data_IF_639110766182
#
_entry.id   IF_639110766182
#
_cell.length_a   1.000
_cell.length_b   1.000
_cell.length_c   1.000
_cell.angle_alpha   90.00
_cell.angle_beta   90.00
_cell.angle_gamma   90.00
#
_symmetry.space_group_name_H-M   'P 1'
#
loop_
_entity.id
_entity.type
_entity.pdbx_description
1 polymer ?
#
# COMPACT_ATOMS: atom_id res chain seq x y z
N UNK A 1 10.91 13.10 9.22
CA UNK A 1 11.23 11.93 8.04
C UNK A 1 9.90 11.81 7.72
N UNK A 2 9.58 11.77 6.44
CA UNK A 2 8.02 11.25 5.88
C UNK A 2 7.35 10.19 6.84
N UNK A 3 7.88 9.06 7.45
CA UNK A 3 7.28 8.15 8.17
C UNK A 3 6.81 8.92 9.66
N UNK A 4 7.07 9.60 10.34
CA UNK A 4 6.92 10.52 11.36
C UNK A 4 5.73 11.29 11.32
N UNK A 5 5.40 12.20 9.59
CA UNK A 5 4.54 13.77 9.57
C UNK A 5 3.18 12.13 9.32
N UNK A 6 3.61 11.34 8.90
CA UNK A 6 2.69 10.41 8.32
C UNK A 6 1.68 9.67 9.20
N UNK A 7 2.10 9.94 10.53
CA UNK A 7 1.70 9.61 11.70
C UNK A 7 0.36 10.18 12.33
N UNK A 8 1.16 11.67 12.41
CA UNK A 8 0.08 12.53 12.66
C UNK A 8 -1.26 13.47 11.85
N UNK A 9 -2.33 12.75 12.02
CA UNK A 9 -3.47 12.76 11.21
C UNK A 9 -3.75 14.11 10.76
N UNK A 10 -3.88 15.47 11.92
CA UNK A 10 -4.00 16.55 11.67
C UNK A 10 -2.76 17.26 11.12
N UNK A 11 -2.04 16.93 11.00
CA UNK A 11 -0.66 17.84 10.07
C UNK A 11 -1.02 17.23 8.49
N UNK A 12 -0.61 15.74 8.56
CA UNK A 12 -0.95 15.24 7.22
C UNK A 12 -2.85 15.95 6.19
N UNK A 13 -3.85 16.04 7.43
CA UNK A 13 -4.78 16.46 6.61
C UNK A 13 -4.86 18.09 6.10
N UNK A 14 -3.84 18.79 6.70
CA UNK A 14 -4.15 20.48 6.53
C UNK A 14 -2.91 20.29 5.35
N UNK A 15 -2.05 19.92 5.36
CA UNK A 15 -1.05 19.36 4.08
C UNK A 15 -2.05 19.03 2.49
N UNK A 16 -3.12 17.71 2.88
CA UNK A 16 -3.94 17.63 2.07
C UNK A 16 -5.37 18.76 1.46
N UNK A 17 -5.32 19.49 2.42
CA UNK A 17 -6.37 20.86 2.36
C UNK A 17 -5.96 21.62 1.59
N UNK A 18 -4.41 22.19 1.72
CA UNK A 18 -3.79 23.07 0.53
C UNK A 18 -3.09 22.36 -0.59
N UNK A 19 -2.91 21.03 -0.81
CA UNK A 19 -2.79 20.26 -1.91
C UNK A 19 -4.42 20.57 -3.15
N UNK A 20 -5.16 20.36 -2.50
CA UNK A 20 -6.64 20.17 -3.06
C UNK A 20 -7.44 21.71 -3.34
N UNK A 21 -6.68 22.59 -2.74
CA UNK A 21 -7.27 24.31 -3.00
C UNK A 21 -6.29 24.27 -4.44
N UNK A 22 -5.49 23.77 -4.68
CA UNK A 22 -3.97 24.24 -5.63
C UNK A 22 -4.66 23.18 -6.53
N UNK A 23 -5.13 22.15 -6.99
CA UNK A 23 -5.44 21.32 -7.90
C UNK A 23 -6.90 21.08 -7.96
N UNK A 24 -6.77 20.78 -9.35
CA UNK A 24 -8.36 20.09 -9.73
C UNK A 24 -8.28 18.39 -10.24
N UNK A 25 -7.11 17.93 -9.93
CA UNK A 25 -7.27 16.39 -10.38
C UNK A 25 -6.97 15.47 -9.03
N UNK A 26 -7.19 14.21 -9.49
CA UNK A 26 -7.87 13.05 -7.98
C UNK A 26 -6.25 13.18 -7.75
N UNK A 27 -6.54 13.56 -5.82
CA UNK A 27 -5.04 13.14 -4.64
C UNK A 27 -5.08 11.92 -4.22
N UNK A 28 -4.15 10.72 -4.81
CA UNK A 28 -4.22 9.92 -4.23
C UNK A 28 -2.94 9.95 -2.71
N UNK A 29 -2.89 9.77 -1.33
CA UNK A 29 -2.34 9.35 -0.66
C UNK A 29 -1.40 8.41 0.08
N UNK A 30 -0.54 8.67 -0.31
CA UNK A 30 0.19 7.58 0.34
C UNK A 30 0.18 7.53 1.91
N UNK A 31 0.07 6.69 2.63
CA UNK A 31 -0.09 5.89 4.27
C UNK A 31 1.11 5.37 4.11
N UNK A 32 1.65 5.68 5.33
CA UNK A 32 2.82 4.79 6.31
C UNK A 32 2.28 4.19 7.33
N UNK A 33 2.83 3.06 6.78
CA UNK A 33 2.23 1.73 8.10
C UNK A 33 2.51 1.84 9.52
N UNK A 34 3.45 2.66 9.41
CA UNK A 34 4.21 3.10 10.76
C UNK A 34 3.23 3.42 12.21
N UNK A 35 3.07 3.59 13.54
CA UNK A 35 2.49 3.64 14.34
C UNK A 35 0.72 3.60 14.98
N UNK A 36 0.74 2.37 13.79
CA UNK A 36 -0.63 1.38 14.16
C UNK A 36 -1.56 1.78 14.03
N UNK A 37 -2.06 3.35 13.48
CA UNK A 37 -3.55 4.10 13.65
C UNK A 37 -3.82 4.48 12.04
N UNK A 38 -2.98 3.31 11.09
CA UNK A 38 -3.45 3.71 9.70
C UNK A 38 -5.39 4.15 9.48
N UNK A 39 -5.84 3.35 10.40
CA UNK A 39 -7.20 3.88 9.55
C UNK A 39 -7.88 5.18 10.25
N UNK A 40 -7.62 5.32 11.00
CA UNK A 40 -7.58 6.59 11.81
C UNK A 40 -7.02 7.74 10.74
N UNK A 41 -5.74 7.59 10.73
CA UNK A 41 -5.26 8.50 9.51
C UNK A 41 -6.00 8.38 8.10
N UNK A 42 -6.06 7.24 7.44
CA UNK A 42 -7.13 7.58 6.21
C UNK A 42 -8.45 8.40 6.26
N UNK A 43 -8.80 8.23 7.87
CA UNK A 43 -10.55 8.88 7.88
C UNK A 43 -10.29 10.95 7.95
N UNK A 44 -9.17 10.73 8.46
CA UNK A 44 -8.64 12.06 8.34
C UNK A 44 -8.41 13.03 7.08
N UNK A 45 -7.45 11.63 6.04
CA UNK A 45 -7.29 12.04 4.70
C UNK A 45 -8.62 12.36 4.29
N UNK A 46 -9.52 11.73 3.68
CA UNK A 46 -10.75 11.13 3.30
C UNK A 46 -11.53 13.08 3.88
N UNK A 47 -11.56 13.12 5.01
CA UNK A 47 -12.05 14.40 5.39
C UNK A 47 -11.17 15.54 5.06
N UNK A 48 -10.76 15.49 4.79
CA UNK A 48 -9.56 16.53 4.25
C UNK A 48 -9.95 16.46 2.64
N UNK A 49 -10.49 16.17 1.96
CA UNK A 49 -10.44 15.85 0.40
C UNK A 49 -9.55 14.74 -0.27
N UNK A 50 -8.64 13.92 0.16
CA UNK A 50 -8.17 13.03 -0.27
C UNK A 50 -9.13 11.91 -1.35
N UNK A 51 -9.00 11.66 -2.54
CA UNK A 51 -9.66 11.46 -3.59
C UNK A 51 -9.59 9.48 -3.26
N UNK A 52 -8.14 9.15 -2.86
CA UNK A 52 -8.11 7.55 -2.91
C UNK A 52 -6.66 8.14 -1.26
N UNK A 53 -6.70 6.83 -0.60
CA UNK A 53 -5.75 6.62 0.24
C UNK A 53 -4.94 5.25 -0.08
N UNK A 54 -3.71 5.01 0.67
CA UNK A 54 -3.09 3.36 0.85
C UNK A 54 -1.90 3.72 0.55
N UNK A 55 -1.40 2.13 -0.23
CA UNK A 55 0.25 2.13 -0.83
C UNK A 55 1.17 2.37 0.67
N UNK A 56 0.69 1.38 1.76
CA UNK A 56 1.27 0.60 2.56
C UNK A 56 2.68 -0.53 2.33
N UNK A 57 3.03 -0.29 1.46
CA UNK A 57 3.34 -1.60 0.33
C UNK A 57 5.41 -1.80 1.42
N UNK A 58 5.93 -1.25 2.10
CA UNK A 58 6.83 -1.44 2.96
C UNK A 58 7.03 -1.47 4.66
N UNK A 59 7.86 -1.91 4.72
CA UNK A 59 8.25 -2.15 6.79
C UNK A 59 9.31 -1.13 6.92
N UNK A 60 9.92 -0.77 7.89
CA UNK A 60 10.87 -0.05 8.22
C UNK A 60 11.32 -1.42 9.35
N UNK A 61 12.79 -1.60 8.76
CA UNK A 61 13.79 -2.49 9.69
C UNK A 61 15.03 -2.50 9.30
N UNK A 62 16.45 -2.97 10.11
CA UNK A 62 17.45 -3.33 10.34
C UNK A 62 17.56 -3.89 9.22
N UNK A 63 18.62 -3.75 7.64
CA UNK A 63 19.32 -4.36 7.44
C UNK A 63 20.48 -5.49 7.80
N UNK A 64 20.64 -6.74 7.26
CA UNK A 64 22.09 -7.14 8.28
C UNK A 64 23.04 -6.58 7.86
N UNK A 65 23.66 -7.07 9.59
CA UNK A 65 24.72 -6.24 9.91
C UNK A 65 26.31 -7.07 9.44
N UNK A 66 27.05 -5.60 9.55
CA UNK A 66 28.28 -6.65 8.78
C UNK A 66 28.78 -7.14 9.97
N UNK A 67 28.95 -8.14 10.19
CA UNK A 67 29.62 -8.49 11.42
C UNK A 67 31.46 -8.72 11.14
N UNK A 68 32.17 -8.54 10.45
CA UNK A 68 33.53 -8.83 10.05
C UNK A 68 33.78 -6.89 10.41
N UNK A 69 32.65 -6.06 10.18
CA UNK A 69 33.49 -4.71 10.51
C UNK A 69 31.92 -3.81 11.34
N UNK A 70 31.46 -4.30 12.50
CA UNK A 70 30.27 -3.60 12.97
C UNK A 70 30.42 -2.14 13.53
N UNK A 71 29.14 -1.77 12.75
CA UNK A 71 28.98 -0.21 12.42
C UNK A 71 28.86 -0.10 11.30
N UNK A 72 29.27 -0.90 10.37
CA UNK A 72 29.40 -0.05 8.56
C UNK A 72 28.18 -1.02 7.96
N UNK A 73 27.52 -0.32 7.32
CA UNK A 73 26.74 -0.64 6.47
C UNK A 73 27.09 -1.94 5.73
N UNK A 74 26.24 -2.97 5.05
CA UNK A 74 26.35 -3.92 4.70
C UNK A 74 26.14 -3.24 2.84
N UNK A 75 25.78 -2.47 2.83
CA UNK A 75 24.77 -1.84 1.21
C UNK A 75 26.22 -0.83 0.98
N UNK A 76 26.86 -1.20 0.21
CA UNK A 76 28.21 -0.41 -0.45
C UNK A 76 27.46 1.20 -0.39
N UNK A 77 26.29 1.64 -0.67
CA UNK A 77 25.95 3.15 -0.73
C UNK A 77 25.24 3.36 0.44
N UNK A 78 25.19 2.76 1.48
CA UNK A 78 25.43 3.50 2.80
C UNK A 78 26.94 3.14 3.85
N UNK A 79 26.69 4.75 4.32
CA UNK A 79 27.83 4.75 5.51
C UNK A 79 27.80 3.61 6.32
N UNK A 80 26.61 4.31 7.25
CA UNK A 80 26.76 3.96 8.51
C UNK A 80 25.21 2.54 8.22
N UNK A 81 24.96 1.77 9.39
CA UNK A 81 23.68 1.10 9.88
C UNK A 81 22.91 2.11 9.94
N UNK A 82 22.07 2.00 9.10
CA UNK A 82 20.39 2.83 9.06
C UNK A 82 18.92 2.15 9.01
N UNK A 83 17.99 2.41 8.99
CA UNK A 83 16.96 1.92 8.86
C UNK A 83 16.79 2.03 7.21
N UNK A 84 16.25 0.86 7.03
CA UNK A 84 15.85 0.18 5.75
C UNK A 84 14.67 0.02 5.15
N UNK A 85 14.05 0.17 4.39
CA UNK A 85 12.65 -0.62 3.72
C UNK A 85 12.73 -1.54 3.19
N UNK A 86 11.86 -3.25 4.04
CA UNK A 86 11.38 -4.19 3.32
C UNK A 86 10.06 -4.16 2.61
N UNK A 87 10.22 -4.89 1.62
CA UNK A 87 8.99 -4.90 0.63
C UNK A 87 9.42 -6.14 0.07
N UNK A 88 8.44 -6.71 -0.96
CA UNK A 88 8.46 -8.01 -1.23
C UNK A 88 6.79 -9.27 -0.82
N UNK A 89 6.87 -9.88 -0.84
CA UNK A 89 5.76 -10.94 -0.91
C UNK A 89 5.38 -11.47 0.29
N UNK A 90 6.57 -10.95 1.19
CA UNK A 90 6.24 -11.44 3.06
C UNK A 90 5.64 -10.49 3.37
N UNK A 91 4.90 -9.02 2.99
CA UNK A 91 4.32 -7.72 3.22
C UNK A 91 3.09 -8.38 3.00
N UNK A 92 2.58 -9.33 1.90
CA UNK A 92 1.05 -9.10 1.45
C UNK A 92 0.48 -9.60 2.80
N UNK A 93 0.52 -10.75 3.97
CA UNK A 93 -0.64 -10.18 5.35
C UNK A 93 -0.04 -9.08 5.93
N UNK A 94 0.22 -7.92 5.62
CA UNK A 94 0.25 -6.98 6.54
C UNK A 94 -0.39 -5.95 5.65
N UNK A 95 -0.62 -5.92 4.71
CA UNK A 95 -0.91 -5.09 3.25
C UNK A 95 -2.59 -5.20 3.37
N UNK A 96 -2.83 -6.74 3.17
CA UNK A 96 -3.93 -7.27 3.26
C UNK A 96 -4.65 -6.96 4.77
N UNK A 97 -3.89 -6.92 5.97
CA UNK A 97 -4.42 -6.34 6.94
C UNK A 97 -4.92 -4.85 7.13
N UNK A 98 -4.16 -4.12 6.70
CA UNK A 98 -4.17 -2.32 6.13
C UNK A 98 -5.19 -1.98 5.45
N UNK A 99 -5.21 -3.11 4.59
CA UNK A 99 -6.52 -2.94 3.74
C UNK A 99 -7.87 -2.81 3.90
N UNK A 100 -7.98 -3.71 5.20
CA UNK A 100 -9.10 -4.37 5.88
C UNK A 100 -9.84 -3.25 6.74
N UNK A 101 -8.48 -2.89 7.19
CA UNK A 101 -8.93 -2.17 8.40
C UNK A 101 -9.31 -0.98 8.42
N UNK A 102 -8.54 -0.02 7.19
CA UNK A 102 -8.84 0.98 6.79
C UNK A 102 -10.62 1.11 6.08
N UNK A 103 -10.53 0.06 5.09
CA UNK A 103 -12.06 -0.21 4.72
C UNK A 103 -13.34 -0.32 5.60
N UNK A 104 -12.69 -1.16 6.99
CA UNK A 104 -13.92 -1.34 8.09
C UNK A 104 -14.22 0.25 8.36
N UNK A 105 -13.39 0.93 9.01
CA UNK A 105 -13.23 2.29 9.74
C UNK A 105 -13.90 3.06 8.40
N UNK A 106 -13.51 2.99 7.22
CA UNK A 106 -14.11 4.28 6.59
C UNK A 106 -15.37 3.54 5.73
N UNK A 107 -15.68 2.63 5.26
CA UNK A 107 -17.00 2.39 4.33
C UNK A 107 -16.58 2.13 2.58
N UNK A 108 -17.60 1.71 2.38
CA UNK A 108 -17.92 1.33 1.13
C UNK A 108 -17.08 2.70 -0.09
N UNK A 109 -17.31 3.63 0.34
CA UNK A 109 -17.53 5.05 -0.51
C UNK A 109 -16.29 5.71 -0.94
N UNK A 110 -15.26 5.25 -0.33
CA UNK A 110 -14.11 5.74 -0.01
C UNK A 110 -12.79 4.96 -0.78
N UNK A 111 -12.22 5.25 -1.60
CA UNK A 111 -10.94 4.72 -2.85
C UNK A 111 -9.96 4.26 -1.95
N UNK A 112 -9.32 3.09 -1.48
CA UNK A 112 -8.18 2.24 -1.27
C UNK A 112 -7.22 1.80 -2.21
N UNK A 113 -6.50 2.56 -2.10
CA UNK A 113 -4.66 2.05 -2.93
C UNK A 113 -4.30 0.31 -2.56
N UNK A 114 -4.46 -0.40 -2.37
CA UNK A 114 -3.74 -1.53 -1.76
C UNK A 114 -2.08 -2.18 -2.72
N UNK A 115 -1.34 -2.03 -1.75
CA UNK A 115 0.29 -2.38 -2.37
C UNK A 115 0.73 -2.88 -1.02
N UNK A 116 1.73 -3.76 -1.87
CA UNK A 116 2.28 -5.11 -0.93
C UNK A 116 2.29 -6.11 -1.11
N UNK A 117 3.09 -6.85 -1.87
CA UNK A 117 3.33 -8.33 -1.75
C UNK A 117 2.39 -8.85 -2.78
N UNK A 118 1.90 -8.62 -3.30
CA UNK A 118 1.15 -8.95 -5.07
C UNK A 118 1.98 -9.85 -6.18
N UNK A 119 2.19 -10.51 -6.06
CA UNK A 119 2.52 -11.79 -7.32
C UNK A 119 1.89 -12.41 -8.26
N UNK A 120 0.89 -12.62 -8.01
CA UNK A 120 -0.13 -13.45 -9.02
C UNK A 120 -1.75 -12.45 -8.81
N UNK A 121 -2.54 -13.39 -9.61
CA UNK A 121 -4.07 -12.61 -9.67
C UNK A 121 -4.71 -13.45 -8.16
N UNK A 122 -4.36 -14.32 -7.33
CA UNK A 122 -4.65 -14.26 -6.00
C UNK A 122 -4.42 -13.73 -5.37
N UNK A 123 -3.72 -13.13 -4.85
CA UNK A 123 -2.71 -11.98 -4.20
C UNK A 123 -3.38 -11.12 -4.34
N UNK A 124 -4.04 -10.13 -6.08
CA UNK A 124 -4.85 -9.35 -6.16
C UNK A 124 -6.06 -9.50 -5.63
N UNK A 125 -6.77 -10.68 -5.87
CA UNK A 125 -8.18 -11.27 -5.73
C UNK A 125 -8.18 -11.14 -4.13
N UNK A 126 -7.04 -11.43 -3.20
CA UNK A 126 -7.45 -11.22 -2.07
C UNK A 126 -7.35 -9.46 -1.42
N UNK A 127 -6.84 -9.27 -2.39
CA UNK A 127 -6.55 -7.45 -2.00
C UNK A 127 -8.26 -6.89 -2.18
N UNK A 128 -8.88 -7.21 -3.54
CA UNK A 128 -9.93 -7.14 -3.48
C UNK A 128 -11.09 -7.42 -2.44
N UNK A 129 -11.36 -8.20 -2.42
CA UNK A 129 -11.89 -8.64 -1.02
C UNK A 129 -11.61 -7.98 0.26
N UNK A 130 -9.85 -7.74 0.62
CA UNK A 130 -10.37 -7.03 1.88
C UNK A 130 -10.72 -5.15 1.27
N UNK A 131 -11.28 -5.42 0.36
CA UNK A 131 -11.60 -3.38 -0.08
C UNK A 131 -10.81 -2.88 -0.61
N UNK A 132 -9.97 -3.08 -1.26
CA UNK A 132 -9.44 -2.35 -2.22
C UNK A 132 -10.02 -1.70 -3.23
N UNK A 133 -10.16 -0.73 -4.11
CA UNK A 133 -10.48 -0.46 -5.20
C UNK A 133 -9.26 -0.27 -6.65
N UNK A 134 -8.13 -0.44 -5.60
CA UNK A 134 -6.96 -0.54 -7.05
C UNK A 134 -5.89 -0.94 -6.43
N UNK A 135 -4.76 -1.66 -7.40
CA UNK A 135 -3.43 -2.42 -6.82
C UNK A 135 -2.53 -1.97 -7.10
N UNK A 136 -1.77 -1.68 -6.17
CA UNK A 136 0.06 -1.34 -6.64
C UNK A 136 1.35 -2.44 -6.68
N UNK A 137 1.45 -2.29 -7.81
CA UNK A 137 2.84 -3.59 -7.85
C UNK A 137 4.12 -2.94 -7.92
N UNK A 138 4.93 -3.52 -7.38
CA UNK A 138 6.35 -2.67 -7.35
C UNK A 138 7.40 -3.98 -7.43
N UNK A 139 7.74 -4.99 -6.46
CA UNK A 139 8.90 -5.69 -6.45
C UNK A 139 8.69 -6.73 -7.49
N UNK A 140 7.22 -7.25 -8.06
CA UNK A 140 7.19 -8.01 -9.08
C UNK A 140 7.71 -7.81 -10.54
N UNK A 141 7.11 -6.85 -10.60
CA UNK A 141 7.71 -5.81 -11.86
C UNK A 141 9.14 -6.18 -11.83
N UNK A 142 9.82 -5.61 -10.79
CA UNK A 142 11.39 -5.75 -10.46
C UNK A 142 12.03 -6.84 -11.27
N UNK A 143 11.10 -8.13 -10.89
CA UNK A 143 11.10 -9.64 -10.48
C UNK A 143 11.47 -9.73 -11.95
N UNK A 144 10.05 -9.93 -12.56
CA UNK A 144 9.48 -10.65 -13.68
C UNK A 144 9.64 -9.49 -14.80
N UNK A 145 9.50 -8.86 -15.40
CA UNK A 145 9.50 -7.69 -16.08
C UNK A 145 7.77 -7.01 -15.88
N UNK A 146 7.44 -6.08 -17.08
CA UNK A 146 6.36 -4.95 -17.08
C UNK A 146 5.23 -6.31 -18.14
N UNK A 147 5.54 -6.71 -18.50
CA UNK A 147 4.78 -8.58 -19.13
C UNK A 147 3.94 -9.16 -17.86
N UNK A 148 4.33 -9.23 -17.17
CA UNK A 148 3.67 -9.48 -15.62
C UNK A 148 2.25 -9.09 -15.78
N UNK A 149 2.09 -7.82 -15.67
CA UNK A 149 0.83 -7.09 -15.69
C UNK A 149 -0.44 -7.40 -16.99
N UNK A 150 0.51 -8.31 -18.25
CA UNK A 150 -0.54 -8.94 -19.10
C UNK A 150 -1.20 -9.89 -18.17
N UNK A 151 -0.11 -10.83 -18.17
CA UNK A 151 -0.45 -12.22 -17.62
C UNK A 151 -1.76 -11.94 -16.28
N UNK A 152 -1.38 -11.33 -15.53
CA UNK A 152 -2.02 -10.44 -14.57
C UNK A 152 -3.45 -10.83 -14.69
N UNK A 153 -4.11 -9.72 -15.76
CA UNK A 153 -4.65 -9.46 -16.01
C UNK A 153 -5.53 -10.58 -16.56
N UNK A 154 -5.01 -11.30 -17.45
CA UNK A 154 -5.81 -12.15 -18.24
C UNK A 154 -6.54 -13.48 -17.24
N UNK A 155 -5.38 -14.01 -16.34
CA UNK A 155 -5.47 -14.65 -14.90
C UNK A 155 -6.90 -13.87 -14.29
N UNK A 156 -6.94 -12.88 -13.94
CA UNK A 156 -8.02 -12.23 -13.21
C UNK A 156 -9.09 -12.56 -14.11
N UNK A 157 -9.12 -12.14 -15.54
CA UNK A 157 -10.60 -12.12 -16.45
C UNK A 157 -10.71 -13.91 -16.01
N UNK A 158 -9.96 -14.84 -16.14
CA UNK A 158 -10.04 -16.52 -16.29
C UNK A 158 -10.68 -16.76 -14.94
N UNK A 159 -10.46 -16.14 -13.56
CA UNK A 159 -10.80 -16.03 -12.46
C UNK A 159 -12.31 -15.77 -12.41
N UNK A 160 -12.53 -14.17 -12.87
CA UNK A 160 -13.84 -13.41 -12.99
C UNK A 160 -15.00 -14.35 -13.40
N UNK A 161 -14.57 -15.04 -15.05
CA UNK A 161 -15.37 -16.12 -15.53
C UNK A 161 -15.68 -17.10 -15.01
N UNK A 162 -14.45 -18.22 -14.44
CA UNK A 162 -15.30 -19.27 -13.41
C UNK A 162 -15.99 -19.39 -12.77
N UNK A 163 -15.86 -17.94 -12.15
CA UNK A 163 -16.32 -17.51 -10.62
C UNK A 163 -17.85 -17.26 -11.08
N UNK A 164 -18.19 -16.65 -12.23
CA UNK A 164 -19.19 -15.90 -12.52
C UNK A 164 -19.24 -14.36 -11.55
N UNK A 165 -18.20 -14.01 -11.51
CA UNK A 165 -18.12 -12.75 -10.74
C UNK A 165 -17.83 -11.07 -11.91
N UNK A 166 -19.08 -10.33 -12.10
CA UNK A 166 -19.07 -9.20 -12.75
C UNK A 166 -17.80 -8.54 -12.25
N UNK A 167 -17.88 -8.18 -11.00
CA UNK A 167 -17.00 -6.95 -10.08
C UNK A 167 -16.06 -7.33 -8.72
N UNK A 168 -14.98 -6.87 -8.94
CA UNK A 168 -14.13 -7.86 -8.02
C UNK A 168 -13.81 -6.62 -7.16
N UNK A 169 -14.83 -5.03 -7.18
CA UNK A 169 -14.10 -4.18 -6.28
C UNK A 169 -15.27 -3.94 -4.82
N UNK A 170 -15.90 -4.75 -5.16
CA UNK A 170 -17.07 -4.99 -3.89
C UNK A 170 -15.77 -5.87 -2.65
N UNK A 171 -15.52 -5.14 -1.31
CA UNK A 171 -14.91 -5.67 -0.47
C UNK A 171 -15.45 -6.93 0.46
N UNK A 172 -15.97 -7.82 -0.16
CA UNK A 172 -17.02 -9.06 0.20
C UNK A 172 -15.96 -9.51 1.91
N UNK A 173 -15.32 -8.81 2.45
CA UNK A 173 -14.97 -9.39 4.04
C UNK A 173 -15.35 -8.42 4.66
N UNK A 174 -15.72 -7.14 4.78
CA UNK A 174 -15.98 -5.90 5.06
C UNK A 174 -17.49 -5.63 5.16
#
# INVERSE_FOLDING_TARGET
TGASLGQQGDAVSEIVREIKKAISIPLFVKLTPEGGRIAQVAKALYAAGADAVGGTANRLGIPPINLDDPGQAIYHLQKEISMSCYSSAWLKPLALRDTYEIRKVNGPGNMITATGGVRNYRDAVEMFMCGADLIGICSEILRSGYEFIGDLIADLKKYMDIHKISDLLTGKLT
#
